data_IF_015888634013
#
_entry.id   IF_015888634013
#
_cell.length_a   1.000
_cell.length_b   1.000
_cell.length_c   1.000
_cell.angle_alpha   90.00
_cell.angle_beta   90.00
_cell.angle_gamma   90.00
#
_symmetry.space_group_name_H-M   'P 1'
#
loop_
_entity.id
_entity.type
_entity.pdbx_description
1 polymer ?
#
# COMPACT_ATOMS: atom_id res chain seq x y z
N UNK A 1 -40.02 42.18 -48.15
CA UNK A 1 -40.02 41.39 -46.96
C UNK A 1 -39.46 39.91 -47.70
N UNK A 2 -38.33 39.98 -46.53
CA UNK A 2 -37.24 39.22 -46.77
C UNK A 2 -37.36 38.60 -44.88
N UNK A 3 -37.46 36.92 -44.97
CA UNK A 3 -37.35 36.32 -43.78
C UNK A 3 -36.24 35.30 -43.55
N UNK A 4 -35.75 36.11 -42.67
CA UNK A 4 -34.44 34.69 -42.37
C UNK A 4 -34.57 33.88 -41.41
N UNK A 5 -34.49 33.04 -41.76
CA UNK A 5 -34.45 31.70 -41.01
C UNK A 5 -33.12 31.60 -40.43
N UNK A 6 -33.60 32.00 -38.97
CA UNK A 6 -32.40 30.92 -38.10
C UNK A 6 -32.08 29.31 -37.85
N UNK A 7 -31.15 28.72 -38.47
CA UNK A 7 -30.97 27.81 -38.16
C UNK A 7 -30.44 27.43 -36.63
N UNK A 8 -30.91 26.64 -35.49
CA UNK A 8 -30.31 26.56 -34.86
C UNK A 8 -29.87 25.33 -34.19
N UNK A 9 -28.40 25.43 -34.16
CA UNK A 9 -27.42 24.63 -33.88
C UNK A 9 -27.03 23.70 -32.43
N UNK A 10 -28.13 22.50 -32.06
CA UNK A 10 -27.69 22.47 -30.96
C UNK A 10 -26.93 21.42 -31.08
N UNK A 11 -25.73 21.63 -29.96
CA UNK A 11 -24.40 20.93 -29.55
C UNK A 11 -24.54 20.06 -28.81
N UNK A 12 -25.37 18.75 -28.78
CA UNK A 12 -25.20 17.62 -28.14
C UNK A 12 -23.81 17.22 -27.47
N UNK A 13 -23.76 17.67 -26.27
CA UNK A 13 -22.20 17.41 -25.81
C UNK A 13 -22.54 16.08 -24.86
N UNK A 14 -21.86 15.09 -25.55
CA UNK A 14 -22.04 13.96 -25.07
C UNK A 14 -21.20 14.14 -23.57
N UNK A 15 -21.50 13.81 -22.62
CA UNK A 15 -20.28 13.78 -21.57
C UNK A 15 -20.25 12.22 -21.33
N UNK A 16 -18.96 11.94 -21.82
CA UNK A 16 -18.17 10.85 -20.79
C UNK A 16 -18.55 10.54 -19.51
N UNK A 17 -18.98 10.13 -18.78
CA UNK A 17 -18.74 9.85 -17.41
C UNK A 17 -17.83 8.26 -17.66
N UNK A 18 -16.38 8.90 -17.16
CA UNK A 18 -15.65 7.59 -17.05
C UNK A 18 -15.95 8.07 -15.39
N UNK A 19 -16.56 6.40 -15.47
CA UNK A 19 -16.53 5.84 -14.04
C UNK A 19 -15.19 5.52 -14.05
N UNK A 20 -14.66 6.10 -12.90
CA UNK A 20 -13.41 5.65 -11.97
C UNK A 20 -13.35 4.16 -11.49
N UNK A 21 -13.44 3.40 -11.87
CA UNK A 21 -13.76 2.06 -10.82
C UNK A 21 -12.54 2.44 -9.72
N UNK A 22 -13.49 2.24 -8.80
CA UNK A 22 -12.84 2.26 -7.75
C UNK A 22 -12.49 0.93 -6.91
N UNK A 23 -11.30 0.66 -7.27
CA UNK A 23 -10.36 -0.70 -7.00
C UNK A 23 -10.34 -0.72 -5.86
N UNK A 24 -11.25 -1.94 -5.07
CA UNK A 24 -11.14 -2.24 -4.03
C UNK A 24 -9.64 -3.12 -3.63
N UNK A 25 -9.49 -2.18 -3.07
CA UNK A 25 -7.44 -2.80 -3.07
C UNK A 25 -7.50 -3.66 -1.49
N UNK A 26 -7.13 -4.92 -1.02
CA UNK A 26 -6.61 -5.29 0.34
C UNK A 26 -5.95 -4.53 1.00
N UNK A 27 -5.59 -3.89 1.95
CA UNK A 27 -4.48 -2.74 2.26
C UNK A 27 -4.24 -3.52 3.59
N UNK A 28 -2.80 -3.10 4.09
CA UNK A 28 -2.54 -3.03 5.11
C UNK A 28 -1.83 -2.05 5.28
N UNK A 29 -1.50 -2.02 7.09
CA UNK A 29 -1.72 -1.05 7.46
C UNK A 29 0.23 -0.46 7.57
N UNK A 30 0.47 1.34 7.03
CA UNK A 30 2.14 1.02 7.23
C UNK A 30 1.61 2.98 7.34
N UNK A 31 3.31 3.20 7.63
CA UNK A 31 4.05 2.21 7.74
C UNK A 31 4.94 1.39 8.99
N UNK A 32 5.41 0.74 9.05
CA UNK A 32 5.91 -0.47 10.04
C UNK A 32 7.62 0.00 10.54
N UNK A 33 7.79 -0.11 11.70
CA UNK A 33 8.81 0.05 12.33
C UNK A 33 10.33 -1.27 12.29
N UNK A 34 11.14 -0.56 11.39
CA UNK A 34 12.17 -1.91 11.19
C UNK A 34 12.40 -2.29 12.56
N UNK A 35 12.70 -3.61 12.83
CA UNK A 35 13.00 -4.90 13.91
C UNK A 35 11.72 -4.33 15.26
N UNK A 36 10.81 -3.58 15.50
CA UNK A 36 9.82 -3.89 15.88
C UNK A 36 8.86 -4.86 16.26
N UNK A 37 8.21 -5.24 16.98
CA UNK A 37 6.71 -5.71 16.80
C UNK A 37 5.40 -5.10 16.90
N UNK A 38 4.90 -4.95 15.85
CA UNK A 38 4.03 -4.02 16.11
C UNK A 38 2.21 -4.89 15.22
N UNK A 39 1.50 -4.07 15.81
CA UNK A 39 0.22 -4.37 14.88
C UNK A 39 -0.06 -4.28 13.51
N UNK A 40 -0.31 -5.18 12.55
CA UNK A 40 -0.17 -5.04 11.23
C UNK A 40 -1.75 -5.26 10.71
N UNK A 41 -2.78 -4.44 10.33
CA UNK A 41 -4.05 -4.53 9.63
C UNK A 41 -4.29 -4.90 8.51
N UNK A 42 -4.67 -5.59 7.82
CA UNK A 42 -5.64 -5.96 6.49
C UNK A 42 -7.18 -5.30 6.86
N UNK A 43 -7.47 -4.49 5.53
CA UNK A 43 -8.27 -3.51 5.17
C UNK A 43 -8.66 -4.18 4.21
N UNK A 44 -9.90 -4.52 4.32
CA UNK A 44 -10.99 -4.90 2.81
C UNK A 44 -12.18 -4.01 2.95
N UNK A 45 -11.87 -3.21 1.80
CA UNK A 45 -12.80 -2.34 1.61
C UNK A 45 -13.77 -2.10 0.99
N UNK A 46 -13.84 -3.87 -0.22
CA UNK A 46 -15.30 -4.66 -0.23
C UNK A 46 -14.91 -5.77 -0.81
N UNK A 47 -15.99 -6.37 -1.53
CA UNK A 47 -15.67 -7.26 -2.33
C UNK A 47 -15.71 -7.82 -3.82
N UNK A 48 -15.95 -8.36 -4.34
CA UNK A 48 -15.43 -9.03 -5.63
C UNK A 48 -16.74 -8.88 -6.16
N UNK A 49 -17.02 -7.83 -7.50
CA UNK A 49 -17.51 -7.41 -8.55
C UNK A 49 -19.30 -7.43 -7.65
N UNK A 50 -19.14 -6.95 -5.90
CA UNK A 50 -20.74 -6.43 -5.75
C UNK A 50 -20.32 -7.86 -4.52
N UNK A 51 -20.27 -8.96 -4.93
CA UNK A 51 -20.02 -10.13 -3.78
C UNK A 51 -19.28 -9.80 -2.54
N UNK A 52 -19.92 -10.47 -1.14
CA UNK A 52 -19.30 -10.06 -0.23
C UNK A 52 -17.88 -10.92 -0.18
N UNK A 53 -17.14 -10.35 0.98
CA UNK A 53 -15.67 -11.42 1.21
C UNK A 53 -16.13 -12.39 2.09
N UNK A 54 -16.04 -13.71 1.54
CA UNK A 54 -16.10 -15.09 2.47
C UNK A 54 -14.67 -15.44 3.04
N UNK A 55 -13.25 -15.18 1.76
CA UNK A 55 -12.38 -15.54 2.65
C UNK A 55 -11.24 -14.58 2.39
N UNK A 56 -10.57 -14.15 2.80
CA UNK A 56 -9.06 -13.68 2.71
C UNK A 56 -8.17 -14.45 3.23
N UNK A 57 -7.04 -15.03 2.53
CA UNK A 57 -5.89 -15.48 2.57
C UNK A 57 -4.54 -14.45 2.36
N UNK A 58 -3.46 -14.27 3.32
CA UNK A 58 -2.08 -13.73 2.97
C UNK A 58 -1.13 -14.76 3.67
N UNK A 59 -0.53 -14.17 2.32
CA UNK A 59 1.01 -14.55 2.55
C UNK A 59 1.98 -14.14 3.40
N UNK A 60 2.68 -14.72 4.12
CA UNK A 60 3.91 -13.89 5.02
C UNK A 60 4.96 -14.35 5.18
N UNK A 61 5.73 -13.17 4.32
CA UNK A 61 6.81 -12.93 3.72
C UNK A 61 7.88 -13.93 5.15
N UNK A 62 9.02 -14.40 4.96
CA UNK A 62 10.13 -15.42 5.77
C UNK A 62 10.88 -13.91 6.29
N UNK A 63 10.91 -13.08 6.40
CA UNK A 63 11.64 -11.85 6.98
C UNK A 63 10.54 -11.29 8.09
N UNK A 64 9.16 -11.72 7.68
CA UNK A 64 8.21 -11.69 9.27
C UNK A 64 8.18 -12.27 10.10
N UNK A 65 8.13 -12.20 11.08
CA UNK A 65 8.56 -13.56 12.42
C UNK A 65 7.74 -13.20 13.39
N UNK A 66 7.73 -14.04 13.97
CA UNK A 66 7.13 -13.87 15.60
C UNK A 66 5.22 -12.94 15.30
N UNK A 67 4.49 -14.25 14.28
CA UNK A 67 3.34 -13.41 13.94
C UNK A 67 1.61 -14.43 14.94
N UNK A 68 1.39 -13.89 15.70
CA UNK A 68 0.05 -14.13 16.13
C UNK A 68 -1.13 -13.33 15.84
N UNK A 69 -1.94 -14.18 15.10
CA UNK A 69 -3.26 -13.86 14.73
C UNK A 69 -3.88 -12.96 16.07
N UNK A 70 -4.39 -11.88 15.33
CA UNK A 70 -5.71 -10.87 16.60
C UNK A 70 -6.88 -12.16 16.33
N UNK A 71 -7.94 -12.30 17.39
CA UNK A 71 -9.56 -12.58 17.57
C UNK A 71 -9.67 -12.09 16.59
N UNK A 72 -11.10 -12.35 15.73
CA UNK A 72 -11.62 -11.33 15.38
C UNK A 72 -13.23 -12.18 15.04
N UNK A 73 -13.94 -11.33 14.71
CA UNK A 73 -15.50 -11.47 14.50
C UNK A 73 -15.59 -12.28 12.99
N UNK A 74 -14.82 -12.14 12.26
CA UNK A 74 -15.21 -12.25 10.81
C UNK A 74 -15.16 -13.97 10.93
N UNK A 75 -14.45 -14.76 11.41
CA UNK A 75 -14.61 -15.68 11.33
C UNK A 75 -13.42 -16.78 12.00
N UNK A 76 -13.55 -18.29 11.62
CA UNK A 76 -12.32 -18.81 11.89
C UNK A 76 -11.39 -18.64 10.84
N UNK A 77 -9.85 -19.41 11.92
CA UNK A 77 -8.51 -18.98 11.31
C UNK A 77 -7.79 -19.87 10.97
N UNK A 78 -7.28 -20.23 9.72
CA UNK A 78 -6.16 -21.26 9.98
C UNK A 78 -4.77 -20.69 9.49
N UNK A 79 -3.87 -21.36 10.59
CA UNK A 79 -2.12 -20.85 10.60
C UNK A 79 -1.72 -21.88 9.75
N UNK A 80 -1.03 -21.24 8.43
CA UNK A 80 -0.31 -22.39 7.72
C UNK A 80 1.03 -21.94 8.15
N UNK A 81 2.03 -23.09 8.12
CA UNK A 81 3.41 -23.08 9.32
C UNK A 81 4.34 -23.99 8.14
N UNK A 82 5.68 -23.84 8.14
CA UNK A 82 7.00 -24.40 7.63
C UNK A 82 7.35 -25.66 8.62
N UNK A 83 8.51 -26.46 7.95
CA UNK A 83 8.54 -27.42 8.92
C UNK A 83 9.50 -26.99 10.09
N UNK A 84 9.71 -25.76 10.24
CA UNK A 84 10.45 -24.97 10.91
C UNK A 84 9.25 -24.63 12.02
N UNK A 85 8.15 -24.41 12.02
CA UNK A 85 6.93 -23.75 12.46
C UNK A 85 6.95 -22.48 12.54
N UNK A 86 7.51 -21.67 11.53
CA UNK A 86 7.60 -20.24 11.49
C UNK A 86 6.36 -20.18 10.62
N UNK A 87 5.38 -19.09 11.04
CA UNK A 87 4.22 -18.89 10.05
C UNK A 87 4.57 -18.40 8.55
N UNK A 88 3.41 -19.10 7.53
CA UNK A 88 4.15 -18.75 6.01
C UNK A 88 2.89 -18.05 5.23
N UNK A 89 1.60 -18.30 6.10
CA UNK A 89 0.44 -18.09 5.98
C UNK A 89 -0.60 -17.73 6.64
N UNK A 90 -1.68 -16.81 6.66
CA UNK A 90 -3.29 -17.00 7.62
C UNK A 90 -4.29 -16.53 6.56
N UNK A 91 -5.07 -17.77 7.31
CA UNK A 91 -6.79 -18.23 6.57
C UNK A 91 -7.29 -17.63 7.07
N UNK A 92 -8.16 -16.78 6.97
CA UNK A 92 -9.30 -16.16 7.34
C UNK A 92 -10.73 -16.29 6.74
N UNK A 93 -11.45 -17.36 7.87
CA UNK A 93 -12.92 -17.57 6.86
C UNK A 93 -14.47 -16.67 7.17
N UNK A 94 -14.94 -15.98 6.50
CA UNK A 94 -16.64 -16.01 7.07
C UNK A 94 -17.46 -16.86 6.32
N UNK A 95 -17.58 -17.81 6.82
CA UNK A 95 -18.56 -18.69 6.65
C UNK A 95 -20.07 -18.46 6.53
N UNK A 96 -20.72 -16.67 6.97
CA UNK A 96 -21.81 -16.36 6.08
C UNK A 96 -21.68 -15.06 5.97
N UNK A 97 -20.89 -15.17 4.48
CA UNK A 97 -20.85 -13.46 3.74
C UNK A 97 -22.31 -13.29 3.61
N UNK A 98 -22.67 -11.59 3.46
CA UNK A 98 -23.33 -11.24 2.73
C UNK A 98 -24.26 -11.22 1.97
N UNK A 99 -25.03 -11.59 1.36
CA UNK A 99 -26.05 -10.80 0.14
C UNK A 99 -25.35 -10.49 -0.79
N UNK A 100 -24.72 -9.21 -0.35
CA UNK A 100 -24.29 -7.91 -0.60
C UNK A 100 -23.02 -7.32 -0.18
N UNK A 101 -21.93 -6.89 -0.95
CA UNK A 101 -20.72 -5.98 -0.40
C UNK A 101 -21.37 -4.96 0.13
N UNK A 102 -21.55 -4.43 1.34
CA UNK A 102 -21.71 -3.52 2.55
C UNK A 102 -20.87 -3.15 3.70
N UNK A 103 -20.00 -4.39 3.68
CA UNK A 103 -19.00 -4.08 5.05
C UNK A 103 -17.88 -4.16 4.60
N UNK A 104 -16.76 -3.38 5.68
CA UNK A 104 -15.67 -2.98 5.82
C UNK A 104 -14.87 -3.57 6.78
N UNK A 105 -13.77 -4.75 6.48
CA UNK A 105 -13.26 -5.67 7.27
C UNK A 105 -11.88 -5.38 7.38
N UNK A 106 -11.11 -5.77 8.77
CA UNK A 106 -9.86 -5.42 9.47
C UNK A 106 -9.78 -6.71 10.23
N UNK A 107 -8.45 -7.43 9.45
CA UNK A 107 -8.15 -8.66 9.64
C UNK A 107 -6.63 -8.33 10.57
N UNK A 108 -5.85 -8.64 11.77
CA UNK A 108 -5.08 -8.26 11.85
C UNK A 108 -4.04 -9.58 12.63
N UNK A 109 -2.56 -9.04 12.20
CA UNK A 109 -2.05 -9.70 13.12
C UNK A 109 -0.99 -8.94 13.79
N UNK A 110 -0.10 -9.71 14.97
CA UNK A 110 0.61 -8.69 15.86
C UNK A 110 2.28 -9.72 14.73
N UNK A 111 3.04 -9.02 14.74
CA UNK A 111 4.52 -9.57 13.44
C UNK A 111 5.45 -8.54 14.36
N UNK A 112 6.74 -9.69 14.08
CA UNK A 112 8.19 -8.62 14.23
C UNK A 112 8.37 -8.40 12.44
N UNK A 113 8.42 -6.84 12.21
CA UNK A 113 9.11 -6.27 10.94
C UNK A 113 10.53 -6.40 11.41
N UNK A 114 11.45 -6.92 9.67
CA UNK A 114 12.78 -6.82 9.56
C UNK A 114 12.88 -5.89 9.95
N UNK A 115 14.51 -5.90 9.83
CA UNK A 115 15.93 -4.72 10.31
C UNK A 115 15.83 -4.60 9.19
N UNK A 116 14.95 -3.48 8.54
CA UNK A 116 15.36 -3.29 7.49
C UNK A 116 14.72 -2.25 7.11
N UNK A 117 15.21 -0.91 7.54
CA UNK A 117 14.62 0.38 7.42
C UNK A 117 14.69 0.50 5.53
N UNK A 118 13.89 1.41 5.23
CA UNK A 118 13.29 2.04 3.84
C UNK A 118 13.36 0.62 2.94
N UNK A 119 12.79 -0.18 3.25
CA UNK A 119 12.61 -0.84 2.39
C UNK A 119 11.11 -1.57 1.96
N UNK A 120 10.32 -1.83 1.09
CA UNK A 120 8.68 -2.82 1.15
C UNK A 120 8.87 -4.16 1.49
N UNK A 121 7.91 -4.47 2.12
CA UNK A 121 7.09 -6.03 2.70
C UNK A 121 6.30 -6.20 1.80
N UNK A 122 6.15 -6.81 1.50
CA UNK A 122 4.89 -7.30 0.75
C UNK A 122 4.14 -8.65 1.01
N UNK A 123 2.64 -8.26 1.03
CA UNK A 123 1.99 -9.57 1.86
C UNK A 123 0.90 -10.03 0.73
N UNK A 124 1.77 -10.68 -0.55
CA UNK A 124 0.93 -11.95 -1.05
C UNK A 124 -0.62 -11.97 -0.59
N UNK A 125 -1.85 -11.37 -1.37
CA UNK A 125 -3.21 -11.94 -0.64
C UNK A 125 -4.14 -12.47 -1.83
N UNK A 126 -4.62 -13.54 -1.49
CA UNK A 126 -5.76 -13.97 -2.08
C UNK A 126 -7.42 -13.67 -1.18
N UNK A 127 -8.37 -12.90 -2.17
CA UNK A 127 -9.84 -12.63 -1.69
C UNK A 127 -10.70 -13.31 -2.73
N UNK A 128 -11.74 -14.36 -1.71
CA UNK A 128 -12.32 -14.87 -2.01
C UNK A 128 -13.95 -14.36 -2.00
N UNK A 129 -14.62 -13.93 -2.58
CA UNK A 129 -15.98 -13.74 -2.89
C UNK A 129 -17.18 -14.52 -3.16
N UNK A 130 -18.14 -14.55 -2.24
CA UNK A 130 -19.29 -15.23 -2.42
C UNK A 130 -20.58 -14.49 -2.59
N UNK A 131 -20.97 -14.61 -3.77
CA UNK A 131 -22.44 -14.03 -4.13
C UNK A 131 -23.84 -14.51 -3.78
N UNK A 132 -24.50 -13.85 -3.51
CA UNK A 132 -26.17 -14.79 -3.20
C UNK A 132 -26.27 -16.07 -3.56
N UNK A 133 -25.79 -16.81 -4.57
CA UNK A 133 -26.29 -17.95 -5.11
C UNK A 133 -25.08 -18.74 -4.98
N UNK A 134 -24.30 -18.43 -4.09
CA UNK A 134 -23.29 -19.37 -3.65
C UNK A 134 -22.20 -19.70 -4.91
N UNK A 135 -22.14 -18.41 -5.52
CA UNK A 135 -21.23 -18.51 -6.91
C UNK A 135 -19.96 -17.92 -6.01
N UNK A 136 -18.47 -18.26 -6.14
CA UNK A 136 -17.22 -17.77 -6.03
C UNK A 136 -16.80 -16.87 -6.65
N UNK A 137 -16.09 -15.78 -6.67
CA UNK A 137 -15.07 -15.05 -7.33
C UNK A 137 -13.93 -14.88 -7.00
N UNK A 138 -12.98 -14.64 -7.54
CA UNK A 138 -11.36 -14.80 -6.58
C UNK A 138 -10.45 -13.42 -7.18
N UNK A 139 -9.51 -12.70 -6.48
CA UNK A 139 -8.75 -11.78 -6.96
C UNK A 139 -7.34 -12.11 -5.99
N UNK A 140 -6.52 -12.05 -6.75
CA UNK A 140 -5.10 -12.07 -6.83
C UNK A 140 -4.59 -10.99 -6.42
N UNK A 141 -4.40 -10.25 -5.03
CA UNK A 141 -3.38 -8.79 -5.11
C UNK A 141 -2.03 -9.80 -4.55
N UNK A 142 -1.44 -9.76 -5.49
CA UNK A 142 0.29 -10.27 -5.38
C UNK A 142 1.66 -9.41 -6.42
N UNK A 143 0.62 -8.41 -7.30
CA UNK A 143 1.52 -7.63 -8.34
C UNK A 143 2.21 -6.84 -7.69
N UNK A 144 3.96 -6.91 -7.63
CA UNK A 144 4.88 -6.12 -6.96
C UNK A 144 4.55 -4.44 -7.70
N UNK A 145 5.49 -3.80 -7.67
CA UNK A 145 5.52 -2.27 -7.89
C UNK A 145 5.81 -2.25 -9.36
N UNK A 146 6.99 -2.72 -9.20
CA UNK A 146 7.52 -2.86 -11.14
C UNK A 146 6.93 -3.62 -11.90
N UNK A 147 5.82 -4.61 -11.43
CA UNK A 147 4.79 -5.35 -12.08
C UNK A 147 3.71 -4.15 -12.84
N UNK A 148 3.22 -3.63 -11.72
CA UNK A 148 2.47 -2.14 -11.56
C UNK A 148 2.94 -1.16 -12.34
N UNK A 149 3.64 -0.34 -12.84
CA UNK A 149 4.00 0.42 -12.98
C UNK A 149 4.55 -0.37 -15.27
N UNK A 150 4.87 -1.29 -15.09
CA UNK A 150 4.96 -1.88 -16.29
C UNK A 150 3.84 -2.14 -16.77
N UNK A 151 2.89 -2.56 -16.39
CA UNK A 151 1.64 -2.99 -16.94
C UNK A 151 1.08 -1.89 -18.21
N UNK A 152 0.65 -2.81 -19.26
CA UNK A 152 -0.28 -2.00 -20.70
C UNK A 152 -1.65 -1.56 -20.18
N UNK A 153 -1.70 -0.39 -21.38
CA UNK A 153 -3.35 -0.63 -21.51
C UNK A 153 -3.87 -1.44 -21.38
N UNK A 154 -4.97 -1.59 -20.67
CA UNK A 154 -5.74 -2.97 -20.31
C UNK A 154 -5.35 -3.90 -19.65
N UNK A 155 -4.31 -3.80 -19.24
CA UNK A 155 -4.07 -4.61 -18.30
C UNK A 155 -3.99 -4.10 -16.80
N UNK A 156 -4.67 -4.91 -15.72
CA UNK A 156 -4.77 -4.32 -14.39
C UNK A 156 -4.35 -5.01 -13.17
N UNK A 157 -3.18 -5.29 -13.32
CA UNK A 157 -2.19 -6.08 -12.45
C UNK A 157 -2.44 -5.34 -10.54
N UNK A 158 -3.08 -6.41 -9.80
CA UNK A 158 -3.62 -5.93 -8.40
C UNK A 158 -2.60 -6.17 -7.42
N UNK A 159 -2.51 -4.84 -7.11
CA UNK A 159 -0.94 -4.90 -6.30
C UNK A 159 -0.95 -5.45 -4.60
N UNK A 160 -0.19 -6.36 -4.25
CA UNK A 160 0.01 -6.95 -3.38
C UNK A 160 -0.01 -5.83 -2.08
N UNK A 161 -0.69 -5.98 -0.74
CA UNK A 161 -0.71 -5.27 0.44
C UNK A 161 0.94 -4.71 0.94
N UNK A 162 1.33 -3.86 0.62
CA UNK A 162 2.67 -3.16 1.16
C UNK A 162 2.78 -2.54 2.24
N UNK A 163 4.03 -2.80 3.35
CA UNK A 163 3.84 -2.57 4.43
C UNK A 163 5.34 -1.66 4.04
N UNK A 164 5.85 -0.21 3.96
CA UNK A 164 7.00 0.31 3.95
C UNK A 164 7.81 0.43 5.51
N UNK A 165 9.11 -0.24 5.82
CA UNK A 165 9.42 -0.16 6.86
C UNK A 165 10.31 1.13 6.78
N UNK A 166 10.02 1.97 7.96
CA UNK A 166 10.71 2.95 9.00
C UNK A 166 11.50 2.57 9.58
N UNK A 167 12.70 3.35 9.70
CA UNK A 167 13.69 3.21 11.34
C UNK A 167 12.85 3.48 12.61
N UNK A 168 13.35 3.06 13.18
CA UNK A 168 13.01 3.61 15.01
C UNK A 168 13.54 5.19 15.08
N UNK A 169 13.19 5.82 15.22
CA UNK A 169 13.56 7.54 15.14
C UNK A 169 13.87 7.69 16.83
N UNK A 170 15.41 8.59 16.86
CA UNK A 170 15.55 9.28 17.48
C UNK A 170 15.67 10.74 17.33
N UNK A 171 14.71 11.50 18.09
CA UNK A 171 15.38 13.09 18.39
C UNK A 171 16.67 13.25 17.74
N UNK A 172 16.80 14.75 16.36
CA UNK A 172 17.75 15.00 16.29
C UNK A 172 17.97 14.21 14.89
N UNK A 173 19.62 13.96 15.07
CA UNK A 173 20.50 13.10 14.06
C UNK A 173 20.22 12.07 13.86
N UNK A 174 20.33 11.15 13.11
CA UNK A 174 20.40 9.85 12.65
C UNK A 174 20.77 10.09 11.49
N UNK A 175 21.82 9.01 11.65
CA UNK A 175 22.33 8.43 10.02
C UNK A 175 21.73 6.79 9.72
N UNK A 176 21.35 6.89 8.26
CA UNK A 176 21.10 5.28 7.78
C UNK A 176 21.80 5.24 6.55
N UNK A 177 22.03 4.07 6.22
CA UNK A 177 22.63 3.58 4.71
C UNK A 177 21.60 3.30 3.96
N UNK A 178 21.14 3.62 3.14
CA UNK A 178 20.03 3.56 2.24
C UNK A 178 20.47 1.91 1.43
N UNK A 179 19.02 0.67 1.84
CA UNK A 179 19.28 -0.58 0.81
C UNK A 179 19.45 -0.60 -0.24
N UNK A 180 18.17 -0.12 -0.41
CA UNK A 180 17.61 -0.08 -1.95
C UNK A 180 17.42 1.15 -2.50
N UNK A 181 17.26 1.06 -4.19
CA UNK A 181 17.03 2.84 -4.54
C UNK A 181 15.93 3.29 -4.00
N UNK A 182 16.04 4.53 -3.77
CA UNK A 182 14.40 5.67 -3.22
C UNK A 182 14.69 6.50 -4.22
N UNK A 183 13.05 6.23 -4.98
CA UNK A 183 12.56 7.53 -5.56
C UNK A 183 11.57 7.92 -5.12
N UNK A 184 10.95 7.50 -4.10
CA UNK A 184 9.60 8.08 -3.83
C UNK A 184 10.52 7.92 -2.00
N UNK A 185 10.34 9.58 -1.82
CA UNK A 185 10.98 10.14 -0.49
C UNK A 185 9.72 10.71 0.30
N UNK A 186 8.42 10.45 0.54
CA UNK A 186 7.59 9.81 1.62
C UNK A 186 7.65 9.33 2.89
N UNK A 187 8.34 8.48 3.19
CA UNK A 187 9.37 7.80 4.03
C UNK A 187 9.75 8.61 5.05
N UNK A 188 10.13 9.98 4.74
CA UNK A 188 10.87 10.85 5.14
C UNK A 188 9.87 12.00 5.64
N UNK A 189 8.75 12.18 5.23
CA UNK A 189 7.81 13.11 5.37
C UNK A 189 7.42 14.00 6.77
N UNK A 190 7.93 13.02 7.64
CA UNK A 190 7.99 13.45 8.96
C UNK A 190 9.29 13.82 9.82
N UNK A 191 10.27 13.48 9.10
CA UNK A 191 11.86 14.58 8.51
C UNK A 191 11.69 15.89 8.64
N UNK A 192 12.28 16.52 9.99
CA UNK A 192 12.34 18.29 9.68
C UNK A 192 13.55 18.09 8.11
N UNK A 193 14.24 17.69 8.18
CA UNK A 193 15.43 17.74 6.67
C UNK A 193 15.94 16.64 6.39
N UNK A 194 16.48 15.99 5.47
CA UNK A 194 17.17 14.60 5.24
C UNK A 194 18.35 15.25 3.77
N UNK A 195 19.18 15.26 4.45
CA UNK A 195 20.77 15.33 3.69
C UNK A 195 21.59 13.83 3.03
N UNK A 196 22.01 13.64 1.82
CA UNK A 196 22.72 12.80 1.28
C UNK A 196 23.71 13.54 0.09
N UNK A 197 24.91 13.52 0.84
CA UNK A 197 26.09 14.52 0.14
C UNK A 197 25.60 15.96 0.09
N UNK A 198 25.57 17.02 -0.95
CA UNK A 198 25.74 17.99 -1.33
C UNK A 198 23.91 18.14 -1.34
N UNK A 199 23.08 17.29 -1.22
CA UNK A 199 21.66 16.88 -2.05
C UNK A 199 20.73 17.09 -0.45
N UNK A 200 19.66 17.88 -0.12
CA UNK A 200 18.71 17.69 0.70
C UNK A 200 17.29 17.78 0.09
N UNK A 201 16.42 16.95 1.25
CA UNK A 201 14.79 16.94 1.19
C UNK A 201 14.61 17.59 2.26
N UNK A 202 12.93 18.07 2.43
CA UNK A 202 12.29 18.27 3.24
C UNK A 202 11.15 18.28 2.58
N UNK A 203 10.18 17.70 3.72
CA UNK A 203 7.96 17.74 3.02
C UNK A 203 7.84 19.03 3.68
N UNK A 204 8.74 20.13 4.21
CA UNK A 204 8.46 21.36 4.79
C UNK A 204 8.48 22.13 3.49
N UNK A 205 7.03 22.83 3.12
CA UNK A 205 7.58 24.02 2.03
C UNK A 205 8.75 25.16 2.46
N UNK A 206 8.68 25.96 3.64
CA UNK A 206 9.54 26.64 4.19
C UNK A 206 11.33 26.18 3.79
N UNK A 207 11.32 24.91 4.30
CA UNK A 207 12.59 24.40 4.26
C UNK A 207 13.17 24.05 3.16
N UNK A 208 12.01 23.60 2.17
CA UNK A 208 12.17 23.30 0.91
C UNK A 208 13.02 24.38 -0.17
N UNK A 209 11.85 25.31 0.26
CA UNK A 209 12.01 27.02 -0.49
C UNK A 209 13.50 27.13 0.02
N UNK A 210 14.23 27.20 1.19
CA UNK A 210 15.72 27.28 1.56
C UNK A 210 16.31 26.65 0.94
N UNK A 211 16.16 24.94 0.91
CA UNK A 211 16.98 24.25 0.34
C UNK A 211 17.47 24.59 -1.29
N UNK A 212 16.62 25.23 -1.95
CA UNK A 212 16.73 25.84 -3.24
C UNK A 212 17.56 26.34 -3.31
N UNK A 213 17.19 27.73 -2.64
CA UNK A 213 18.39 28.93 -2.58
C UNK A 213 19.55 28.79 -1.68
N UNK A 214 19.90 27.73 -1.39
CA UNK A 214 20.82 27.56 -0.55
C UNK A 214 22.09 27.16 -1.72
N UNK A 215 23.30 28.14 -1.80
CA UNK A 215 24.45 28.16 -2.59
C UNK A 215 25.04 26.36 -2.49
N UNK A 216 25.33 25.78 -3.66
CA UNK A 216 26.01 24.74 -3.12
C UNK A 216 25.48 23.57 -2.89
N UNK A 217 23.88 23.36 -2.52
CA UNK A 217 23.22 22.61 -2.16
C UNK A 217 21.78 22.20 -3.04
N UNK A 218 21.85 21.02 -3.59
CA UNK A 218 20.79 20.38 -4.69
C UNK A 218 19.48 19.92 -3.95
N UNK A 219 18.73 19.98 -4.60
CA UNK A 219 17.35 19.31 -4.28
C UNK A 219 17.47 17.70 -4.42
N UNK A 220 17.21 16.82 -2.93
CA UNK A 220 17.19 15.31 -3.23
C UNK A 220 15.90 15.10 -3.82
N UNK A 221 16.10 14.19 -5.10
CA UNK A 221 14.83 13.90 -5.57
C UNK A 221 14.92 12.27 -5.46
N UNK A 222 16.03 11.57 -5.07
CA UNK A 222 16.22 9.76 -5.49
C UNK A 222 17.18 10.20 -4.76
N UNK A 223 17.31 8.79 -3.87
CA UNK A 223 18.93 8.01 -3.18
C UNK A 223 19.14 7.15 -3.57
N UNK A 224 20.67 7.01 -3.85
CA UNK A 224 20.81 4.95 -4.53
C UNK A 224 20.99 4.41 -3.12
N UNK A 225 20.70 3.01 -3.77
CA UNK A 225 21.31 1.94 -2.90
C UNK A 225 22.82 2.39 -2.67
N UNK A 226 23.11 2.05 -0.60
CA UNK A 226 24.55 2.25 -0.46
C UNK A 226 24.91 3.61 0.01
N UNK A 227 24.01 4.37 -0.48
CA UNK A 227 24.34 5.64 0.17
C UNK A 227 23.71 5.97 1.34
N UNK A 228 24.24 6.92 2.27
CA UNK A 228 24.48 7.42 3.58
C UNK A 228 23.57 8.18 3.56
N UNK A 229 22.40 8.55 4.33
CA UNK A 229 21.50 9.68 4.70
C UNK A 229 21.69 10.27 6.36
N UNK A 230 21.22 11.70 6.14
CA UNK A 230 21.30 11.91 7.69
C UNK A 230 20.01 12.82 7.62
N UNK A 231 19.28 12.30 8.50
CA UNK A 231 17.97 12.52 8.73
C UNK A 231 17.38 13.19 10.66
N UNK A 232 17.28 14.47 10.14
CA UNK A 232 16.82 15.10 11.27
C UNK A 232 15.52 14.84 11.80
N UNK A 233 15.34 14.04 12.87
CA UNK A 233 13.37 14.28 13.31
C UNK A 233 13.36 15.06 14.64
#
# INVERSE_FOLDING_TARGET
MSVRSYVAMTCAGAVALSSSLAFAHVSVSSPGFANQSQLLTFGIGHGCEGADTSKLEVTIPSSVTSVRVVPNVFGPVEIKKDDAGNVTGVIWTNPQPRAADEMYYQLSIRAKLPDAPFTTVLFPAKQTCKDKDGKESVVDWKATPEEVAAAKEGEEPEPAPAVLIVPVRKLGWNKFTIKEKLTDLTAFDDAQIVWSGAAAYSSNPATKDQIKNEDGVTELKEIAAGAEVWVKY
#
